data_IF_106282322167
#
_entry.id   IF_106282322167
#
_cell.length_a   1.000
_cell.length_b   1.000
_cell.length_c   1.000
_cell.angle_alpha   90.00
_cell.angle_beta   90.00
_cell.angle_gamma   90.00
#
_symmetry.space_group_name_H-M   'P 1'
#
loop_
_entity.id
_entity.type
_entity.pdbx_description
1 polymer ?
#
# COMPACT_ATOMS: atom_id res chain seq x y z
N UNK A 1 9.20 -26.21 -6.61
CA UNK A 1 9.49 -25.31 -5.51
C UNK A 1 10.25 -24.09 -5.82
N UNK A 2 9.35 -23.00 -6.34
CA UNK A 2 9.72 -21.98 -6.74
C UNK A 2 8.31 -21.15 -6.93
N UNK A 3 7.88 -20.24 -6.05
CA UNK A 3 8.49 -18.84 -6.38
C UNK A 3 8.10 -17.91 -5.09
N UNK A 4 8.73 -17.39 -5.23
CA UNK A 4 8.54 -15.87 -4.18
C UNK A 4 7.76 -14.61 -4.98
N UNK A 5 6.87 -14.61 -4.83
CA UNK A 5 5.85 -14.39 -5.37
C UNK A 5 6.52 -12.62 -5.57
N UNK A 6 7.10 -11.83 -6.71
CA UNK A 6 7.46 -10.54 -7.15
C UNK A 6 5.93 -9.38 -6.61
N UNK A 7 6.14 -8.54 -5.82
CA UNK A 7 5.24 -7.57 -4.72
C UNK A 7 4.95 -6.46 -6.35
N UNK A 8 4.04 -6.53 -6.98
CA UNK A 8 4.00 -5.28 -8.22
C UNK A 8 4.01 -3.93 -7.62
N UNK A 9 4.44 -3.30 -8.91
CA UNK A 9 5.11 -2.02 -8.43
C UNK A 9 4.37 -1.22 -8.90
N UNK A 10 4.09 0.36 -8.93
CA UNK A 10 3.77 1.54 -9.31
C UNK A 10 4.61 2.68 -9.36
N UNK A 11 4.91 2.97 -10.31
CA UNK A 11 5.95 3.84 -11.01
C UNK A 11 5.53 5.21 -10.30
N UNK A 12 5.59 6.72 -9.57
CA UNK A 12 5.99 7.48 -9.33
C UNK A 12 6.36 8.22 -10.19
N UNK A 13 5.38 9.25 -10.52
CA UNK A 13 6.60 10.22 -12.16
C UNK A 13 6.34 11.34 -11.54
N UNK A 14 7.39 12.18 -12.06
CA UNK A 14 8.11 13.20 -11.47
C UNK A 14 7.28 14.32 -12.24
N UNK A 15 6.11 15.13 -12.48
CA UNK A 15 5.85 15.75 -13.42
C UNK A 15 6.25 17.40 -14.03
N UNK A 16 7.69 17.32 -13.29
CA UNK A 16 8.16 18.49 -13.97
C UNK A 16 9.52 17.78 -15.35
N UNK A 17 10.04 16.70 -15.19
CA UNK A 17 10.58 15.70 -15.72
C UNK A 17 10.13 15.05 -16.68
N UNK A 18 8.82 14.39 -16.40
CA UNK A 18 8.29 12.59 -16.86
C UNK A 18 8.93 11.92 -16.81
N UNK A 19 9.83 11.76 -15.29
CA UNK A 19 10.74 10.44 -15.28
C UNK A 19 9.77 9.97 -14.25
N UNK A 20 10.91 8.98 -14.18
CA UNK A 20 10.15 7.82 -12.68
C UNK A 20 11.14 8.86 -11.29
N UNK A 21 10.07 9.48 -10.65
CA UNK A 21 10.66 9.77 -9.50
C UNK A 21 11.32 8.45 -8.22
N UNK A 22 9.92 7.30 -8.40
CA UNK A 22 10.04 6.18 -7.20
C UNK A 22 9.34 5.39 -7.55
N UNK A 23 9.78 3.81 -7.30
CA UNK A 23 8.77 2.69 -7.57
C UNK A 23 8.51 2.56 -5.94
N UNK A 24 6.67 2.05 -6.22
CA UNK A 24 6.14 2.08 -4.88
C UNK A 24 5.15 0.51 -4.62
N UNK A 25 4.89 -0.39 -3.59
CA UNK A 25 4.24 -1.54 -4.18
C UNK A 25 3.07 -1.45 -4.23
N UNK A 26 2.49 -1.86 -4.90
CA UNK A 26 0.86 -1.93 -5.09
C UNK A 26 0.57 -2.72 -4.25
N UNK A 27 -0.73 -1.84 -3.53
CA UNK A 27 -1.54 -2.86 -2.60
C UNK A 27 -2.50 -3.50 -3.45
N UNK A 28 -2.96 -4.81 -3.45
CA UNK A 28 -3.92 -5.25 -4.01
C UNK A 28 -5.55 -5.53 -2.90
N UNK A 29 -6.79 -5.74 -3.40
CA UNK A 29 -8.35 -5.81 -2.92
C UNK A 29 -7.80 -6.82 -1.41
N UNK A 30 -6.93 -7.46 -1.34
CA UNK A 30 -6.49 -8.06 0.19
C UNK A 30 -5.80 -7.23 0.99
N UNK A 31 -5.13 -6.36 1.01
CA UNK A 31 -4.40 -5.74 1.60
C UNK A 31 -5.24 -4.70 2.10
N UNK A 32 -6.24 -4.18 0.97
CA UNK A 32 -7.27 -3.10 1.74
C UNK A 32 -7.44 -3.64 2.60
N UNK A 33 -8.65 -4.70 3.00
CA UNK A 33 -9.59 -5.61 3.71
C UNK A 33 -8.51 -5.34 5.01
N UNK A 34 -7.74 -6.12 4.37
CA UNK A 34 -6.31 -6.42 5.90
C UNK A 34 -6.39 -4.94 6.61
N UNK A 35 -6.16 -3.98 6.08
CA UNK A 35 -5.83 -2.25 6.56
C UNK A 35 -7.00 -2.07 7.07
N UNK A 36 -7.92 -2.13 6.71
CA UNK A 36 -9.28 -1.79 6.99
C UNK A 36 -9.62 -2.52 8.46
N UNK A 37 -9.53 -3.87 8.75
CA UNK A 37 -9.81 -4.60 9.85
C UNK A 37 -9.27 -4.03 10.71
N UNK A 38 -8.13 -3.76 10.41
CA UNK A 38 -6.66 -3.48 11.25
C UNK A 38 -7.22 -1.86 11.90
N UNK A 39 -7.82 -1.10 11.09
CA UNK A 39 -7.70 0.01 11.24
C UNK A 39 -9.37 0.10 12.71
N UNK A 40 -10.29 -0.64 11.77
CA UNK A 40 -11.70 -0.81 12.65
C UNK A 40 -11.13 -1.18 14.37
N UNK A 41 -10.30 -2.06 14.36
CA UNK A 41 -9.99 -2.83 15.44
C UNK A 41 -9.10 -1.17 16.32
N UNK A 42 -8.24 -0.59 15.78
CA UNK A 42 -7.49 0.45 16.82
C UNK A 42 -8.74 1.50 17.05
N UNK A 43 -9.15 1.96 16.14
CA UNK A 43 -10.51 3.23 15.65
C UNK A 43 -10.61 3.37 17.82
N UNK A 44 -11.59 2.50 18.44
CA UNK A 44 -12.05 2.60 19.53
C UNK A 44 -11.02 3.27 20.77
N UNK A 45 -10.08 2.65 20.62
CA UNK A 45 -8.94 3.41 21.63
C UNK A 45 -8.70 4.28 20.80
N UNK A 46 -8.45 4.89 19.81
CA UNK A 46 -7.79 6.25 18.99
C UNK A 46 -8.58 7.45 19.24
N UNK A 47 -10.36 6.99 19.39
CA UNK A 47 -11.36 7.93 19.39
C UNK A 47 -11.44 8.57 20.62
N UNK A 48 -11.19 7.89 21.71
CA UNK A 48 -10.82 8.06 23.09
C UNK A 48 -9.96 9.44 23.52
N UNK A 49 -9.07 10.00 22.82
CA UNK A 49 -8.66 10.84 23.03
C UNK A 49 -9.07 12.26 22.49
#
# INVERSE_FOLDING_TARGET
MLSGAKVATVNVIEPATEGVLAEVAEAGVEDADRAVARAKAAFPAWRAV
#
